data_IF_058019658336
#
_entry.id   IF_058019658336
#
_cell.length_a   1.000
_cell.length_b   1.000
_cell.length_c   1.000
_cell.angle_alpha   90.00
_cell.angle_beta   90.00
_cell.angle_gamma   90.00
#
_symmetry.space_group_name_H-M   'P 1'
#
loop_
_entity.id
_entity.type
_entity.pdbx_description
1 polymer ?
#
# COMPACT_ATOMS: atom_id res chain seq x y z
N UNK A 1 43.24 -6.00 32.85
CA UNK A 1 43.21 -5.65 31.10
C UNK A 1 43.84 -6.73 30.63
N UNK A 2 43.22 -7.62 29.84
CA UNK A 2 43.95 -8.82 29.11
C UNK A 2 44.71 -8.44 27.53
N UNK A 3 45.95 -8.57 27.58
CA UNK A 3 46.52 -8.41 26.61
C UNK A 3 45.87 -8.99 25.30
N UNK A 4 45.20 -8.57 24.24
CA UNK A 4 45.05 -8.96 22.94
C UNK A 4 46.23 -8.98 22.28
N UNK A 5 46.65 -10.36 21.93
CA UNK A 5 47.62 -10.89 21.12
C UNK A 5 47.63 -9.83 19.98
N UNK A 6 48.51 -8.18 19.91
CA UNK A 6 49.07 -7.67 18.45
C UNK A 6 49.43 -8.61 17.46
N UNK A 7 48.87 -8.95 16.64
CA UNK A 7 49.62 -9.75 15.41
C UNK A 7 49.87 -9.03 14.09
N UNK A 8 51.46 -9.43 14.38
CA UNK A 8 52.14 -8.50 13.45
C UNK A 8 51.99 -9.13 11.88
N UNK A 9 51.64 -7.70 10.96
CA UNK A 9 51.47 -8.55 9.78
C UNK A 9 52.86 -8.59 9.32
N UNK A 10 52.82 -9.42 8.12
CA UNK A 10 54.34 -9.49 7.41
C UNK A 10 53.63 -9.35 5.66
N UNK A 11 54.38 -8.47 5.39
CA UNK A 11 53.80 -7.86 3.86
C UNK A 11 55.22 -8.96 3.15
N UNK A 12 54.81 -9.70 2.22
CA UNK A 12 55.11 -10.25 1.06
C UNK A 12 54.27 -9.82 -0.05
N UNK A 13 55.14 -10.93 -1.32
CA UNK A 13 54.78 -10.69 -2.61
C UNK A 13 54.35 -12.09 -3.57
N UNK A 14 53.58 -12.20 -4.04
CA UNK A 14 53.24 -13.99 -4.86
C UNK A 14 53.63 -13.70 -5.78
N UNK A 15 54.29 -14.11 -6.67
CA UNK A 15 54.98 -13.93 -8.13
C UNK A 15 53.72 -14.70 -8.96
N UNK A 16 52.90 -16.20 -8.80
CA UNK A 16 52.13 -16.64 -9.17
C UNK A 16 50.58 -15.96 -9.77
N UNK A 17 50.53 -14.57 -8.80
CA UNK A 17 49.19 -14.26 -8.63
C UNK A 17 50.06 -12.31 -8.95
N UNK A 18 51.19 -12.37 -9.21
CA UNK A 18 51.71 -11.18 -9.45
C UNK A 18 50.53 -9.84 -8.43
N UNK A 19 51.12 -10.19 -7.15
CA UNK A 19 50.06 -9.71 -6.24
C UNK A 19 50.99 -9.52 -4.82
N UNK A 20 50.50 -8.56 -3.98
CA UNK A 20 50.74 -8.64 -2.62
C UNK A 20 50.08 -9.66 -1.76
N UNK A 21 50.93 -9.99 -0.79
CA UNK A 21 50.41 -10.63 0.07
C UNK A 21 50.59 -10.28 1.74
N UNK A 22 49.58 -9.95 2.55
CA UNK A 22 49.54 -9.64 4.26
C UNK A 22 49.26 -10.85 4.55
N UNK A 23 50.20 -11.27 5.22
CA UNK A 23 50.42 -12.66 6.12
C UNK A 23 50.02 -12.04 7.60
N UNK A 24 48.86 -13.03 8.29
CA UNK A 24 48.46 -12.43 9.78
C UNK A 24 48.47 -14.24 9.89
N UNK A 25 49.97 -14.53 10.46
CA UNK A 25 49.48 -16.17 10.95
C UNK A 25 50.06 -16.97 9.89
N UNK A 26 48.43 -17.28 10.25
CA UNK A 26 48.27 -18.52 9.32
C UNK A 26 46.97 -18.27 7.96
N UNK A 27 46.38 -17.04 8.01
CA UNK A 27 45.62 -16.24 7.24
C UNK A 27 46.70 -15.36 6.03
N UNK A 28 46.67 -15.31 4.78
CA UNK A 28 47.57 -15.19 3.92
C UNK A 28 46.26 -14.23 3.17
N UNK A 29 46.14 -13.01 2.92
CA UNK A 29 45.43 -12.37 2.21
C UNK A 29 46.04 -11.37 1.00
N UNK A 30 45.63 -11.97 -0.02
CA UNK A 30 46.30 -11.20 -1.70
C UNK A 30 45.54 -10.07 -1.92
N UNK A 31 45.92 -9.37 -2.54
CA UNK A 31 45.52 -7.89 -2.88
C UNK A 31 46.12 -7.34 -3.86
N UNK A 32 46.35 -6.20 -4.63
CA UNK A 32 46.47 -5.99 -5.70
C UNK A 32 47.47 -4.88 -5.17
N UNK A 33 49.02 -4.61 -5.66
CA UNK A 33 49.79 -4.12 -5.24
C UNK A 33 49.72 -2.38 -5.00
N UNK A 34 48.80 -1.82 -6.16
CA UNK A 34 48.14 -0.31 -5.63
C UNK A 34 47.33 -0.13 -4.55
N UNK A 35 46.62 -1.34 -4.50
CA UNK A 35 46.15 -1.39 -2.76
C UNK A 35 46.85 -1.71 -1.43
N UNK A 36 47.86 -2.28 -1.44
CA UNK A 36 48.93 -2.50 -0.81
C UNK A 36 49.01 -1.36 -0.53
N UNK A 37 49.68 -0.41 -1.37
CA UNK A 37 50.31 0.96 -1.25
C UNK A 37 49.31 1.80 -0.40
N UNK A 38 47.80 1.43 -0.97
CA UNK A 38 47.29 2.65 0.05
C UNK A 38 46.94 1.63 1.68
N UNK A 39 46.91 0.74 1.57
CA UNK A 39 47.11 -0.08 3.14
C UNK A 39 48.66 1.02 4.00
N UNK A 40 49.45 1.19 3.22
CA UNK A 40 50.74 0.86 4.18
C UNK A 40 50.78 3.21 4.01
N UNK A 41 50.36 3.34 3.24
CA UNK A 41 49.84 5.08 3.70
C UNK A 41 48.68 5.63 4.20
N UNK A 42 47.97 4.63 4.96
CA UNK A 42 46.81 4.48 5.80
C UNK A 42 47.34 4.77 7.13
N UNK A 43 46.49 6.32 7.75
CA UNK A 43 47.31 6.64 9.10
C UNK A 43 46.94 5.22 10.41
N UNK A 44 46.31 4.47 10.03
CA UNK A 44 46.32 3.09 11.15
C UNK A 44 46.10 1.73 10.55
N UNK A 45 47.03 1.38 11.89
CA UNK A 45 46.80 -0.85 11.23
C UNK A 45 45.56 -1.19 11.20
N UNK A 46 46.21 -2.46 10.08
CA UNK A 46 44.75 -3.18 10.09
C UNK A 46 45.39 -4.35 10.94
N UNK A 47 44.20 -4.60 12.03
CA UNK A 47 44.81 -5.53 13.13
C UNK A 47 43.48 -7.20 13.14
N UNK A 48 43.98 -8.03 13.36
CA UNK A 48 43.30 -9.22 13.56
C UNK A 48 42.53 -9.35 14.94
N UNK A 49 41.68 -8.87 15.70
CA UNK A 49 41.61 -9.14 16.89
C UNK A 49 40.81 -10.08 17.32
N UNK A 50 40.08 -10.91 16.71
CA UNK A 50 39.22 -11.95 16.91
C UNK A 50 39.85 -13.17 15.55
N UNK A 51 40.66 -14.14 15.85
CA UNK A 51 40.86 -15.81 15.33
C UNK A 51 39.47 -15.67 14.36
N UNK A 52 38.70 -15.73 14.87
CA UNK A 52 37.49 -15.74 13.96
C UNK A 52 36.85 -14.70 13.12
N UNK A 53 37.25 -13.90 12.55
CA UNK A 53 37.29 -12.61 12.25
C UNK A 53 38.11 -13.11 10.66
N UNK A 54 37.14 -12.60 9.42
CA UNK A 54 37.83 -12.82 8.10
C UNK A 54 38.85 -12.18 7.53
N UNK A 55 39.01 -10.53 8.20
CA UNK A 55 39.67 -9.91 7.89
C UNK A 55 39.99 -9.33 8.93
N UNK A 56 41.27 -8.40 8.81
CA UNK A 56 41.92 -7.56 9.97
C UNK A 56 41.05 -6.23 9.99
N UNK A 57 41.05 -5.32 10.89
CA UNK A 57 40.28 -4.33 11.03
C UNK A 57 41.02 -3.37 11.60
N UNK A 58 40.55 -1.71 11.57
CA UNK A 58 40.84 -1.21 12.43
C UNK A 58 39.63 0.14 13.39
N UNK A 59 39.77 0.17 14.60
CA UNK A 59 38.88 1.40 14.74
C UNK A 59 38.66 2.59 14.74
N UNK A 60 37.61 3.06 14.63
CA UNK A 60 37.12 4.15 14.70
C UNK A 60 35.99 4.97 15.10
N UNK A 61 36.03 5.98 16.36
CA UNK A 61 35.04 6.11 16.61
C UNK A 61 33.45 5.43 17.81
N UNK A 62 34.34 4.26 18.03
CA UNK A 62 33.20 2.82 18.55
C UNK A 62 33.07 2.32 17.32
N UNK A 63 33.76 1.81 16.18
CA UNK A 63 33.19 1.27 15.09
C UNK A 63 34.77 0.62 14.54
N UNK A 64 33.65 -0.35 14.25
CA UNK A 64 35.28 -1.24 13.64
C UNK A 64 35.01 -1.20 11.87
N UNK A 65 35.78 -1.50 11.13
CA UNK A 65 36.19 -0.99 10.07
C UNK A 65 37.08 -2.23 9.24
N UNK A 66 36.65 -3.07 8.38
CA UNK A 66 37.37 -3.90 7.74
C UNK A 66 38.45 -3.89 6.42
N UNK A 67 39.58 -4.77 6.68
CA UNK A 67 39.98 -3.87 5.30
C UNK A 67 39.36 -4.03 4.06
N UNK A 68 38.71 -5.52 3.81
CA UNK A 68 37.58 -5.46 2.89
C UNK A 68 36.40 -4.16 2.44
N UNK A 69 36.15 -3.53 3.57
CA UNK A 69 35.44 -2.26 3.40
C UNK A 69 36.33 -1.00 3.48
N UNK A 70 37.78 -1.19 4.01
CA UNK A 70 38.45 0.34 3.29
C UNK A 70 38.63 -0.14 1.57
N UNK A 71 38.89 -1.34 1.27
CA UNK A 71 39.25 -1.55 -0.17
C UNK A 71 38.35 -1.16 -1.16
N UNK A 72 37.27 -1.72 -0.69
CA UNK A 72 35.64 -1.81 -1.92
C UNK A 72 35.12 -0.36 -1.37
N UNK A 73 34.90 0.07 -0.22
CA UNK A 73 34.18 1.30 0.01
C UNK A 73 32.85 1.21 0.42
N UNK A 74 32.82 -0.10 0.64
CA UNK A 74 31.21 -0.56 1.13
C UNK A 74 31.33 -0.95 2.16
N UNK A 75 29.98 -1.14 2.97
CA UNK A 75 29.84 -1.45 3.88
C UNK A 75 29.24 -2.60 4.05
N UNK A 76 29.71 -4.02 4.39
CA UNK A 76 29.69 -5.16 4.49
C UNK A 76 27.69 -5.32 4.76
N UNK A 77 27.33 -4.98 5.43
CA UNK A 77 25.56 -4.99 4.86
C UNK A 77 24.42 -4.26 4.08
N UNK A 78 25.74 -3.78 3.54
CA UNK A 78 24.71 -3.29 2.15
C UNK A 78 25.00 -4.01 0.80
N UNK A 79 26.10 -4.92 0.81
CA UNK A 79 26.63 -5.59 -0.50
C UNK A 79 26.91 -7.13 0.32
N UNK A 80 26.98 -7.92 -1.28
CA UNK A 80 27.53 -9.17 -1.24
C UNK A 80 28.70 -9.04 -1.82
N UNK A 81 29.75 -9.85 -1.44
CA UNK A 81 30.89 -9.58 -2.22
C UNK A 81 31.11 -11.42 -2.23
N UNK A 82 31.57 -11.93 -3.86
CA UNK A 82 31.22 -12.80 -4.55
C UNK A 82 32.69 -13.36 -4.98
N UNK A 83 33.26 -14.44 -5.29
CA UNK A 83 34.88 -14.84 -5.09
C UNK A 83 35.07 -15.43 -5.91
N UNK A 84 35.65 -15.30 -7.53
CA UNK A 84 35.20 -16.09 -7.90
C UNK A 84 35.90 -17.44 -8.43
N UNK A 85 36.79 -17.35 -7.29
CA UNK A 85 37.57 -18.52 -6.99
C UNK A 85 37.46 -19.26 -5.43
N UNK A 86 36.34 -19.33 -5.15
CA UNK A 86 35.80 -19.24 -3.80
C UNK A 86 36.95 -18.72 -2.77
N UNK A 87 37.88 -18.18 -2.78
CA UNK A 87 38.71 -17.89 -1.70
C UNK A 87 38.49 -16.64 -0.98
N UNK A 88 37.96 -16.24 -0.42
CA UNK A 88 37.26 -15.11 0.25
C UNK A 88 38.43 -14.09 1.10
N UNK A 89 39.58 -14.78 1.03
CA UNK A 89 41.19 -14.14 1.41
C UNK A 89 41.49 -13.35 0.21
N UNK A 90 41.07 -13.56 -1.32
CA UNK A 90 41.67 -13.45 -2.05
C UNK A 90 40.92 -11.47 -2.58
N UNK A 91 41.51 -10.92 -2.18
CA UNK A 91 40.76 -9.68 -1.96
C UNK A 91 40.97 -8.66 -3.82
N UNK A 92 42.07 -9.55 -4.30
CA UNK A 92 42.05 -8.80 -5.76
C UNK A 92 41.06 -8.44 -6.51
N UNK A 93 41.18 -7.45 -7.48
CA UNK A 93 39.53 -6.97 -8.27
C UNK A 93 39.76 -7.92 -9.05
N UNK A 94 40.50 -8.57 -9.34
CA UNK A 94 40.05 -9.12 -10.39
C UNK A 94 39.12 -10.48 -9.99
N UNK A 95 39.27 -10.94 -8.76
CA UNK A 95 38.85 -11.67 -8.69
C UNK A 95 37.27 -11.47 -7.68
N UNK A 96 36.73 -10.72 -7.21
CA UNK A 96 36.28 -10.11 -6.76
C UNK A 96 34.69 -9.63 -7.73
N UNK A 97 33.71 -9.83 -7.33
CA UNK A 97 32.44 -9.32 -8.27
C UNK A 97 31.80 -8.78 -6.71
N UNK A 98 31.18 -7.11 -6.75
CA UNK A 98 30.26 -6.69 -5.40
C UNK A 98 28.54 -6.89 -5.83
N UNK A 99 27.57 -6.85 -5.54
CA UNK A 99 26.47 -7.20 -5.43
C UNK A 99 25.65 -5.91 -4.34
N UNK A 100 25.02 -5.18 -4.76
CA UNK A 100 24.03 -4.73 -3.44
C UNK A 100 23.17 -5.88 -2.77
N UNK A 101 23.06 -6.06 -1.88
CA UNK A 101 22.13 -6.96 -1.10
C UNK A 101 20.67 -7.74 -1.52
N UNK A 102 19.98 -6.49 -2.76
CA UNK A 102 18.83 -7.29 -3.42
C UNK A 102 19.22 -7.81 -4.69
N UNK A 103 20.77 -8.03 -5.14
CA UNK A 103 20.45 -8.53 -6.06
C UNK A 103 19.99 -10.13 -6.25
N UNK A 104 20.29 -10.58 -5.47
CA UNK A 104 19.88 -12.34 -4.95
C UNK A 104 18.22 -12.43 -5.11
N UNK A 105 17.46 -11.18 -4.48
CA UNK A 105 15.79 -11.18 -4.96
C UNK A 105 15.34 -10.89 -6.25
N UNK A 106 16.12 -10.14 -6.68
CA UNK A 106 15.88 -9.95 -8.50
C UNK A 106 16.32 -11.09 -9.37
N UNK A 107 17.11 -11.42 -9.08
CA UNK A 107 17.53 -12.64 -9.40
C UNK A 107 16.72 -13.93 -9.58
N UNK A 108 16.25 -14.00 -8.33
CA UNK A 108 14.88 -15.07 -8.19
C UNK A 108 13.94 -14.94 -8.98
N UNK A 109 13.42 -13.00 -9.33
CA UNK A 109 12.23 -13.15 -9.95
C UNK A 109 12.24 -12.72 -11.59
N UNK A 110 13.47 -12.39 -11.76
CA UNK A 110 14.03 -12.17 -13.28
C UNK A 110 15.50 -12.55 -13.43
N UNK A 111 15.21 -12.49 -14.74
CA UNK A 111 16.66 -12.79 -15.80
C UNK A 111 17.15 -11.52 -16.11
N UNK A 112 18.64 -11.24 -15.23
CA UNK A 112 19.13 -10.12 -15.30
C UNK A 112 20.11 -10.50 -16.25
N UNK A 113 19.88 -9.23 -16.99
CA UNK A 113 21.08 -9.01 -18.58
C UNK A 113 22.19 -8.35 -18.36
N UNK A 114 22.08 -7.35 -17.05
CA UNK A 114 22.93 -6.64 -16.77
C UNK A 114 23.14 -6.25 -15.31
N UNK A 115 23.86 -5.85 -14.52
CA UNK A 115 23.79 -5.19 -13.49
C UNK A 115 24.67 -3.86 -12.94
N UNK A 116 24.47 -2.67 -12.92
CA UNK A 116 25.44 -1.45 -12.81
C UNK A 116 25.25 -1.58 -11.39
N UNK A 117 26.46 -1.44 -10.85
CA UNK A 117 26.80 -0.85 -9.05
C UNK A 117 25.79 0.90 -8.79
N UNK A 118 25.73 0.87 -7.73
CA UNK A 118 25.31 2.16 -7.68
C UNK A 118 26.31 3.09 -7.27
N UNK A 119 25.71 4.21 -6.60
CA UNK A 119 26.82 5.16 -6.03
C UNK A 119 27.11 5.10 -4.39
N UNK A 120 27.92 5.89 -3.78
CA UNK A 120 28.08 5.98 -2.36
C UNK A 120 27.99 7.35 -1.36
N UNK A 121 27.44 7.30 -0.44
CA UNK A 121 28.01 9.03 -0.12
C UNK A 121 29.15 8.49 0.82
N UNK A 122 30.17 9.35 1.43
CA UNK A 122 31.28 9.17 2.07
C UNK A 122 31.06 9.47 3.53
N UNK A 123 29.74 10.86 4.02
CA UNK A 123 29.46 10.90 5.04
C UNK A 123 28.04 10.59 5.32
N UNK A 124 27.87 10.77 6.69
CA UNK A 124 26.36 10.76 7.37
C UNK A 124 26.49 9.39 7.70
N UNK A 125 25.27 8.75 8.35
CA UNK A 125 24.76 7.72 9.08
C UNK A 125 24.53 7.02 8.05
N UNK A 126 24.53 6.80 6.54
CA UNK A 126 24.38 5.63 5.91
C UNK A 126 25.54 5.98 4.39
N UNK A 127 26.52 6.42 4.99
CA UNK A 127 27.90 6.29 4.40
C UNK A 127 28.91 5.15 3.85
N UNK A 128 29.02 4.91 3.19
CA UNK A 128 29.05 3.76 2.16
C UNK A 128 28.00 2.60 2.01
N UNK A 129 27.09 3.11 1.86
CA UNK A 129 25.80 1.72 1.34
C UNK A 129 25.71 1.97 -0.25
N UNK A 130 25.97 1.02 -0.47
CA UNK A 130 25.35 1.74 -2.09
C UNK A 130 24.10 1.62 -1.91
N UNK A 131 23.93 3.53 -3.18
CA UNK A 131 22.92 3.57 -3.32
C UNK A 131 22.29 3.54 -4.66
N UNK A 132 21.18 3.38 -5.16
CA UNK A 132 20.79 2.98 -6.75
C UNK A 132 21.02 2.07 -7.64
N UNK A 133 21.75 1.10 -6.85
CA UNK A 133 21.83 0.08 -7.87
C UNK A 133 20.63 -0.44 -9.01
N UNK A 134 21.36 -0.76 -10.31
CA UNK A 134 20.25 -0.88 -11.33
C UNK A 134 20.45 -2.11 -11.75
N UNK A 135 19.55 -3.11 -12.16
CA UNK A 135 19.36 -4.04 -13.03
C UNK A 135 18.61 -3.80 -14.47
N UNK A 136 18.75 -4.28 -15.49
CA UNK A 136 18.42 -4.61 -16.60
C UNK A 136 18.02 -5.76 -16.60
N UNK A 137 16.49 -5.86 -16.83
CA UNK A 137 16.28 -7.40 -16.72
C UNK A 137 15.10 -7.94 -17.57
N UNK A 138 14.51 -9.34 -18.34
CA UNK A 138 13.84 -9.40 -18.99
C UNK A 138 12.58 -9.52 -18.44
N UNK A 139 11.50 -8.74 -18.80
CA UNK A 139 9.90 -8.89 -18.71
C UNK A 139 8.87 -8.63 -19.78
N UNK A 140 8.14 -9.82 -20.24
CA UNK A 140 7.20 -10.38 -20.99
C UNK A 140 8.05 -9.50 -22.11
N UNK A 141 9.59 -10.28 -22.78
CA UNK A 141 9.82 -10.09 -24.17
C UNK A 141 10.19 -8.31 -24.41
N UNK A 142 10.00 -7.56 -23.29
CA UNK A 142 11.10 -6.57 -22.89
C UNK A 142 11.28 -6.06 -22.22
N UNK A 143 12.78 -5.35 -22.52
CA UNK A 143 13.46 -5.11 -21.56
C UNK A 143 13.65 -3.90 -20.60
N UNK A 144 13.20 -3.68 -19.12
CA UNK A 144 13.24 -2.88 -17.95
C UNK A 144 14.19 -2.46 -17.49
N UNK A 145 14.70 -1.85 -16.96
CA UNK A 145 15.27 -1.25 -15.68
C UNK A 145 14.42 -1.18 -13.92
N UNK A 146 15.36 -2.02 -13.65
CA UNK A 146 14.78 -2.13 -12.27
C UNK A 146 16.08 -1.33 -11.48
N UNK A 147 15.60 0.14 -9.98
CA UNK A 147 16.13 0.40 -9.50
C UNK A 147 16.21 0.45 -8.07
N UNK A 148 16.68 -0.24 -7.24
CA UNK A 148 16.78 -0.21 -5.97
C UNK A 148 16.76 1.51 -5.55
N UNK A 149 15.91 1.92 -4.61
CA UNK A 149 15.47 2.74 -3.35
C UNK A 149 15.40 2.62 -2.12
N UNK A 150 15.90 3.44 -1.15
CA UNK A 150 15.90 3.06 -0.14
C UNK A 150 14.31 3.71 0.53
N UNK A 151 13.53 3.10 1.12
CA UNK A 151 13.90 1.71 2.15
C UNK A 151 13.34 0.39 1.35
N UNK A 152 14.43 -0.70 1.14
CA UNK A 152 13.78 -1.60 0.44
C UNK A 152 12.81 -1.70 -0.74
N UNK A 153 13.01 -1.08 -1.45
CA UNK A 153 12.01 -0.36 -2.24
C UNK A 153 12.71 -0.64 -3.98
N UNK A 154 12.12 -1.33 -4.74
CA UNK A 154 12.26 -1.43 -6.28
C UNK A 154 11.43 -0.40 -6.96
N UNK A 155 12.11 0.58 -8.02
CA UNK A 155 11.23 0.74 -8.86
C UNK A 155 11.47 0.51 -10.37
N UNK A 156 10.25 0.68 -10.96
CA UNK A 156 10.22 0.16 -12.31
C UNK A 156 11.06 1.62 -13.27
N UNK A 157 11.67 1.34 -14.10
CA UNK A 157 11.82 2.25 -14.83
C UNK A 157 12.15 2.01 -16.54
N UNK A 158 11.51 3.09 -17.76
CA UNK A 158 12.21 2.60 -18.80
C UNK A 158 13.75 3.10 -19.33
N UNK A 159 14.46 2.90 -20.64
CA UNK A 159 15.29 3.95 -21.11
C UNK A 159 15.30 5.03 -21.07
N UNK A 160 14.06 5.51 -21.44
CA UNK A 160 13.66 7.08 -21.63
C UNK A 160 13.63 7.68 -20.26
N UNK A 161 12.94 7.07 -19.28
CA UNK A 161 12.88 7.38 -17.94
C UNK A 161 14.31 7.72 -17.24
N UNK A 162 15.36 6.34 -17.17
CA UNK A 162 16.02 6.20 -16.81
C UNK A 162 17.25 7.60 -17.27
N UNK A 163 16.99 8.12 -18.61
CA UNK A 163 17.72 8.92 -19.14
C UNK A 163 17.25 10.64 -18.69
N UNK A 164 16.07 10.65 -18.06
CA UNK A 164 15.82 11.67 -17.89
C UNK A 164 16.44 12.17 -16.64
N UNK A 165 16.49 11.07 -15.34
CA UNK A 165 17.19 11.18 -14.41
C UNK A 165 18.42 11.56 -15.03
N UNK A 166 19.24 10.87 -15.57
CA UNK A 166 20.68 11.34 -15.92
C UNK A 166 21.11 12.21 -16.19
N UNK A 167 20.02 12.77 -17.34
CA UNK A 167 20.26 14.38 -17.99
C UNK A 167 20.43 15.30 -17.00
N UNK A 168 19.32 15.28 -15.85
CA UNK A 168 18.84 16.02 -14.42
C UNK A 168 20.17 15.82 -13.43
N UNK A 169 20.79 15.05 -13.06
CA UNK A 169 22.21 14.48 -12.70
C UNK A 169 22.81 15.30 -13.31
N UNK A 170 23.20 15.21 -14.57
CA UNK A 170 24.01 16.18 -15.30
C UNK A 170 23.92 17.97 -15.32
N UNK A 171 23.17 18.05 -14.51
CA UNK A 171 22.68 19.57 -14.72
C UNK A 171 22.67 19.97 -13.66
N UNK A 172 22.94 19.21 -12.70
CA UNK A 172 22.66 19.42 -10.73
C UNK A 172 24.41 19.39 -10.57
N UNK A 173 25.18 18.53 -11.43
CA UNK A 173 26.46 18.26 -11.28
C UNK A 173 26.49 17.23 -9.80
N UNK A 174 25.47 16.00 -9.64
CA UNK A 174 25.00 15.81 -8.49
C UNK A 174 24.25 14.25 -8.82
N UNK A 175 24.90 13.27 -7.69
CA UNK A 175 24.11 12.00 -7.90
C UNK A 175 23.02 12.37 -7.52
N UNK A 176 22.10 11.54 -7.55
CA UNK A 176 20.63 11.95 -7.03
C UNK A 176 20.37 10.57 -5.51
N UNK A 177 20.03 10.55 -4.61
CA UNK A 177 19.57 9.28 -3.61
C UNK A 177 18.14 8.93 -3.71
N UNK A 178 17.63 7.95 -4.10
CA UNK A 178 16.31 7.94 -4.15
C UNK A 178 15.92 7.60 -2.50
N UNK A 179 14.65 7.24 -2.39
CA UNK A 179 14.13 7.02 -1.02
C UNK A 179 12.63 6.88 -1.44
N UNK A 180 11.83 6.05 -0.33
CA UNK A 180 10.13 5.95 -0.48
C UNK A 180 9.82 6.86 0.57
N UNK A 181 8.53 7.47 0.16
CA UNK A 181 7.78 8.15 1.01
C UNK A 181 6.79 7.43 1.69
N UNK A 182 6.44 8.02 2.59
CA UNK A 182 5.09 7.81 3.20
C UNK A 182 3.71 7.59 2.52
N UNK A 183 4.10 8.50 1.63
CA UNK A 183 2.58 8.34 0.70
C UNK A 183 2.91 7.30 -0.34
N UNK A 184 4.04 6.85 -0.49
CA UNK A 184 3.98 5.51 -1.41
C UNK A 184 4.78 6.03 -2.70
N UNK A 185 5.24 7.58 -3.00
CA UNK A 185 5.75 7.62 -4.12
C UNK A 185 7.66 7.72 -3.55
N UNK A 186 8.17 7.87 -4.57
CA UNK A 186 9.93 7.96 -4.26
C UNK A 186 10.31 9.25 -4.57
N UNK A 187 11.09 9.62 -3.78
CA UNK A 187 11.55 10.76 -3.98
C UNK A 187 12.98 11.03 -3.59
N UNK A 188 13.64 12.59 -3.86
CA UNK A 188 14.60 12.40 -3.47
C UNK A 188 15.19 13.86 -2.68
N UNK A 189 16.01 14.21 -2.00
CA UNK A 189 16.19 15.65 -1.09
C UNK A 189 17.48 15.81 -2.36
N UNK A 190 17.47 17.11 -2.61
CA UNK A 190 18.20 18.41 -3.91
C UNK A 190 19.55 19.35 -2.65
N UNK A 191 20.66 18.87 -2.75
CA UNK A 191 21.68 18.90 -1.91
C UNK A 191 21.61 20.57 -2.09
N UNK A 192 21.51 21.15 -3.40
CA UNK A 192 22.18 22.74 -3.46
C UNK A 192 20.85 23.66 -2.97
N UNK A 193 19.43 22.64 -2.85
CA UNK A 193 17.79 24.05 -2.19
C UNK A 193 17.41 23.68 -1.20
N UNK A 194 18.57 23.47 -0.52
CA UNK A 194 18.18 23.14 1.36
C UNK A 194 17.78 22.36 2.20
N UNK A 195 17.42 20.74 0.97
CA UNK A 195 16.86 19.54 1.18
C UNK A 195 15.45 19.55 0.80
N UNK A 196 15.41 20.66 -0.62
CA UNK A 196 13.89 20.41 -1.23
C UNK A 196 13.55 18.96 -1.71
N UNK A 197 12.77 18.79 -1.56
CA UNK A 197 12.47 17.57 -1.50
C UNK A 197 11.10 17.09 -3.16
N UNK A 198 11.96 16.55 -4.25
CA UNK A 198 11.53 15.90 -5.35
C UNK A 198 11.62 14.87 -5.49
N UNK A 199 10.44 14.71 -6.52
CA UNK A 199 9.46 13.64 -6.78
C UNK A 199 10.33 12.54 -7.94
N UNK A 200 10.79 11.69 -8.38
CA UNK A 200 11.04 10.66 -9.47
C UNK A 200 10.48 11.05 -10.51
N UNK A 201 9.27 10.80 -10.46
CA UNK A 201 8.36 11.20 -11.78
C UNK A 201 8.15 13.06 -12.56
N UNK A 202 8.56 13.26 -11.07
CA UNK A 202 8.64 15.39 -11.61
C UNK A 202 9.66 15.39 -12.46
N UNK A 203 10.90 14.80 -11.66
CA UNK A 203 12.25 14.87 -12.59
C UNK A 203 11.96 14.24 -14.09
N UNK A 204 11.34 12.67 -14.30
CA UNK A 204 11.52 12.33 -14.95
C UNK A 204 10.29 13.16 -16.66
N UNK A 205 9.62 13.56 -15.76
CA UNK A 205 8.79 14.85 -16.77
C UNK A 205 8.80 15.84 -17.15
N UNK A 206 9.58 16.45 -16.35
CA UNK A 206 10.11 17.71 -16.05
C UNK A 206 8.92 18.77 -15.38
N UNK A 207 8.19 18.14 -14.59
CA UNK A 207 7.10 18.79 -14.52
C UNK A 207 7.35 19.06 -12.38
N UNK A 208 7.87 20.10 -12.13
CA UNK A 208 8.41 20.91 -11.38
C UNK A 208 7.12 21.82 -10.89
N UNK A 209 6.99 22.08 -9.30
CA UNK A 209 6.77 23.34 -8.57
C UNK A 209 4.84 22.93 -8.21
N UNK A 210 4.64 21.96 -9.19
CA UNK A 210 3.28 21.78 -9.16
C UNK A 210 2.63 20.98 -7.83
N UNK A 211 2.43 20.99 -6.79
CA UNK A 211 1.77 20.15 -5.57
C UNK A 211 0.44 20.20 -5.27
N UNK A 212 -0.12 19.11 -4.80
CA UNK A 212 -1.05 19.21 -4.21
C UNK A 212 -1.74 20.63 -3.67
N UNK A 213 -3.04 21.03 -4.17
CA UNK A 213 -3.91 21.95 -4.16
C UNK A 213 -3.80 23.56 -4.83
N UNK A 214 -2.32 23.96 -5.20
CA UNK A 214 -2.00 25.05 -5.73
C UNK A 214 -1.87 25.11 -7.21
N UNK A 215 -1.98 24.05 -7.81
CA UNK A 215 -1.55 23.73 -9.53
C UNK A 215 -2.83 23.22 -10.00
N UNK A 216 -2.45 24.03 -11.22
CA UNK A 216 -3.75 23.37 -12.15
C UNK A 216 -3.26 21.81 -12.79
N UNK A 217 -2.34 21.47 -12.87
CA UNK A 217 -1.54 19.81 -13.42
C UNK A 217 -0.73 19.09 -12.38
N UNK A 218 -0.80 17.95 -12.72
CA UNK A 218 0.62 17.08 -11.67
C UNK A 218 0.51 16.06 -12.67
N UNK A 219 1.53 15.58 -12.15
CA UNK A 219 1.97 14.24 -12.61
C UNK A 219 1.20 12.90 -11.84
N UNK A 220 0.56 12.26 -13.10
CA UNK A 220 -0.10 10.98 -12.72
C UNK A 220 0.24 9.65 -13.51
N UNK A 221 0.23 8.59 -12.13
CA UNK A 221 0.36 7.45 -13.23
C UNK A 221 -0.52 6.89 -13.57
N UNK A 222 -0.77 5.92 -15.21
CA UNK A 222 -1.92 5.44 -15.61
C UNK A 222 -1.78 3.81 -14.99
N UNK A 223 -1.04 3.54 -14.61
CA UNK A 223 -1.32 2.13 -13.69
C UNK A 223 -1.35 2.06 -12.42
N UNK A 224 -1.34 3.65 -11.67
CA UNK A 224 -1.60 3.81 -10.31
C UNK A 224 -0.85 3.29 -9.54
N UNK A 225 0.65 2.94 -10.00
CA UNK A 225 1.97 2.05 -9.31
C UNK A 225 2.38 3.34 -9.27
N UNK A 226 2.70 4.14 -7.81
CA UNK A 226 3.69 4.90 -7.58
C UNK A 226 5.24 4.36 -8.05
N UNK A 227 5.86 3.27 -7.87
CA UNK A 227 6.72 2.19 -8.31
C UNK A 227 7.12 2.34 -9.77
N UNK A 228 6.08 2.21 -11.07
CA UNK A 228 5.99 2.25 -12.21
C UNK A 228 6.68 3.88 -12.85
N UNK A 229 8.13 4.11 -12.86
CA UNK A 229 8.12 5.16 -13.33
C UNK A 229 8.81 5.13 -14.51
N UNK A 230 8.37 3.97 -15.56
CA UNK A 230 8.25 4.08 -17.09
C UNK A 230 7.54 4.96 -17.45
N UNK A 231 8.51 5.72 -18.65
CA UNK A 231 7.73 7.15 -19.15
C UNK A 231 6.36 6.95 -20.01
N UNK A 232 5.91 6.44 -20.34
CA UNK A 232 4.81 5.28 -21.25
C UNK A 232 3.79 5.47 -19.79
N UNK A 233 4.09 5.23 -18.78
CA UNK A 233 3.00 5.43 -17.67
C UNK A 233 2.96 6.61 -16.59
N UNK A 234 3.83 7.66 -17.12
CA UNK A 234 3.38 9.03 -16.61
C UNK A 234 2.93 9.70 -17.58
N UNK A 235 1.84 10.74 -17.15
CA UNK A 235 1.32 11.59 -18.06
C UNK A 235 1.27 12.68 -16.79
N UNK A 236 1.30 14.42 -17.65
CA UNK A 236 0.73 15.09 -17.02
C UNK A 236 -0.85 15.49 -17.25
N UNK A 237 -1.61 15.58 -15.59
CA UNK A 237 -3.02 15.25 -15.72
C UNK A 237 -3.26 16.32 -15.15
N UNK A 238 -4.76 17.42 -15.47
CA UNK A 238 -5.09 18.55 -14.84
C UNK A 238 -5.65 17.66 -13.20
N UNK A 239 -5.73 19.08 -12.22
CA UNK A 239 -6.78 18.66 -10.77
C UNK A 239 -7.71 18.14 -10.97
N UNK A 240 -9.14 18.53 -11.78
CA UNK A 240 -10.27 17.44 -12.35
C UNK A 240 -9.84 16.01 -12.98
N UNK A 241 -9.07 15.93 -13.86
CA UNK A 241 -8.66 14.84 -14.20
C UNK A 241 -8.09 13.68 -13.57
N UNK A 242 -7.24 14.12 -12.28
CA UNK A 242 -7.12 12.97 -11.37
C UNK A 242 -7.55 13.09 -9.87
N UNK A 243 -9.00 14.19 -9.74
CA UNK A 243 -9.91 13.71 -9.11
C UNK A 243 -10.75 12.83 -9.57
N UNK A 244 -11.55 12.89 -10.54
CA UNK A 244 -12.23 11.89 -11.50
C UNK A 244 -11.43 10.56 -11.17
N UNK A 245 -10.28 10.02 -11.33
CA UNK A 245 -9.66 8.84 -11.22
C UNK A 245 -9.31 8.56 -9.85
N UNK A 246 -9.62 9.27 -8.82
CA UNK A 246 -9.52 8.84 -7.46
C UNK A 246 -10.29 7.39 -6.56
N UNK A 247 -10.02 6.97 -6.16
CA UNK A 247 -10.70 6.11 -5.48
C UNK A 247 -11.62 6.19 -5.21
N UNK A 248 -12.99 5.67 -5.04
CA UNK A 248 -14.11 6.39 -4.34
C UNK A 248 -14.69 7.49 -5.03
N UNK A 249 -13.89 7.71 -6.19
CA UNK A 249 -14.66 8.91 -6.98
C UNK A 249 -15.46 7.76 -8.32
N UNK A 250 -13.59 7.21 -8.41
CA UNK A 250 -14.09 6.80 -9.91
C UNK A 250 -15.03 5.35 -10.41
N UNK A 251 -16.12 4.95 -11.35
CA UNK A 251 -17.07 4.27 -11.19
C UNK A 251 -16.13 2.92 -10.71
N UNK A 252 -17.98 2.58 -9.94
CA UNK A 252 -17.26 0.92 -9.92
C UNK A 252 -16.25 0.87 -8.33
N UNK A 253 -15.44 2.17 -7.95
CA UNK A 253 -14.70 1.66 -6.73
C UNK A 253 -15.18 2.47 -5.38
N UNK A 254 -15.04 2.16 -4.42
CA UNK A 254 -15.21 2.39 -3.08
C UNK A 254 -13.63 2.66 -2.62
N UNK A 255 -13.82 4.05 -1.68
CA UNK A 255 -12.81 4.30 -0.29
C UNK A 255 -12.54 3.28 0.21
N UNK A 256 -11.42 3.04 0.69
CA UNK A 256 -11.37 2.13 1.82
C UNK A 256 -12.10 3.35 3.25
N UNK A 257 -11.81 2.10 4.36
CA UNK A 257 -12.73 2.31 5.40
C UNK A 257 -11.52 3.63 6.71
N UNK A 258 -12.48 3.97 7.16
CA UNK A 258 -11.46 5.11 7.92
C UNK A 258 -10.60 4.67 9.16
N UNK A 259 -9.86 4.60 9.45
CA UNK A 259 -9.01 3.60 10.47
C UNK A 259 -9.87 3.66 11.90
N UNK A 260 -11.26 4.46 12.11
CA UNK A 260 -11.90 4.50 13.47
C UNK A 260 -13.15 3.89 13.09
N UNK A 261 -13.41 3.30 11.64
CA UNK A 261 -14.72 2.70 11.15
C UNK A 261 -14.66 1.19 12.78
N UNK A 262 -16.03 1.23 12.84
CA UNK A 262 -16.07 -0.39 13.30
C UNK A 262 -15.86 -1.36 12.08
N UNK A 263 -15.56 -2.54 12.76
CA UNK A 263 -14.95 -3.63 12.32
C UNK A 263 -15.99 -4.20 11.55
N UNK A 264 -16.12 -4.80 10.13
CA UNK A 264 -16.76 -5.43 9.55
C UNK A 264 -18.06 -6.80 10.15
N UNK A 265 -18.79 -7.32 9.81
CA UNK A 265 -18.93 -8.79 10.17
C UNK A 265 -18.18 -9.15 9.59
N UNK A 266 -17.83 -10.45 10.21
CA UNK A 266 -17.01 -12.06 9.86
C UNK A 266 -17.53 -12.37 8.65
N UNK A 267 -16.87 -12.60 7.71
CA UNK A 267 -16.94 -13.32 6.43
C UNK A 267 -17.26 -12.09 5.65
N UNK A 268 -17.16 -10.41 5.89
CA UNK A 268 -17.84 -9.20 5.30
C UNK A 268 -16.06 -8.88 5.08
N UNK A 269 -15.57 -8.45 3.72
CA UNK A 269 -14.50 -7.39 3.28
C UNK A 269 -15.19 -6.46 2.55
N UNK A 270 -14.07 -5.46 2.83
CA UNK A 270 -14.57 -4.42 2.14
C UNK A 270 -14.76 -4.26 0.73
N UNK A 271 -13.92 -5.00 0.07
CA UNK A 271 -13.76 -5.66 -1.32
C UNK A 271 -15.24 -6.00 -2.10
N UNK A 272 -16.26 -6.20 -0.93
CA UNK A 272 -17.33 -7.07 -1.14
C UNK A 272 -18.72 -5.92 -1.09
N UNK A 273 -18.70 -4.71 -0.38
CA UNK A 273 -19.24 -3.68 -0.32
C UNK A 273 -19.38 -2.66 -1.43
N UNK A 274 -20.43 -2.22 -2.21
CA UNK A 274 -20.99 -1.26 -3.49
C UNK A 274 -20.44 0.15 -2.67
N UNK A 275 -19.83 1.19 -3.69
CA UNK A 275 -19.58 2.72 -3.20
C UNK A 275 -20.57 3.22 -1.99
N UNK A 276 -21.86 2.96 -2.39
CA UNK A 276 -22.61 3.73 -1.79
C UNK A 276 -23.17 2.78 -0.01
N UNK A 277 -22.72 1.89 0.20
CA UNK A 277 -23.26 0.76 0.87
C UNK A 277 -22.45 0.99 2.22
N UNK A 278 -22.90 1.35 3.70
CA UNK A 278 -22.36 1.20 4.16
C UNK A 278 -23.23 0.42 6.23
N UNK A 279 -21.90 -0.50 6.61
CA UNK A 279 -22.50 -1.03 7.56
C UNK A 279 -23.00 -0.33 9.04
N UNK A 280 -23.67 -0.71 9.05
CA UNK A 280 -24.30 -0.19 10.55
C UNK A 280 -24.41 -1.08 11.83
N UNK A 281 -24.03 -1.36 13.03
CA UNK A 281 -24.28 -1.60 14.01
C UNK A 281 -24.85 -0.82 15.41
N UNK A 282 -26.09 -1.03 15.92
CA UNK A 282 -26.94 -0.23 16.39
C UNK A 282 -27.44 -0.97 17.89
N UNK A 283 -26.65 -0.39 18.55
CA UNK A 283 -27.22 -1.46 20.30
C UNK A 283 -28.92 -0.59 20.72
N UNK A 284 -29.63 -1.51 20.55
CA UNK A 284 -30.83 -0.64 20.77
C UNK A 284 -31.69 -0.74 21.95
N UNK A 285 -30.97 -1.68 23.53
CA UNK A 285 -31.35 -2.25 24.28
C UNK A 285 -30.04 -2.13 25.18
N UNK A 286 -29.16 -0.83 25.78
CA UNK A 286 -28.06 -1.79 26.59
C UNK A 286 -28.30 -2.23 27.69
N UNK A 287 -29.51 -2.14 28.63
CA UNK A 287 -29.75 -2.81 29.65
C UNK A 287 -29.73 -4.78 29.62
N UNK A 288 -30.39 -5.13 28.25
CA UNK A 288 -30.67 -5.76 27.79
C UNK A 288 -29.69 -6.72 27.06
N UNK A 289 -28.27 -5.74 26.49
CA UNK A 289 -27.21 -5.92 25.55
C UNK A 289 -28.13 -6.59 24.14
N UNK A 290 -29.08 -5.71 23.51
CA UNK A 290 -29.86 -6.44 22.75
C UNK A 290 -29.14 -5.42 21.41
N UNK A 291 -28.63 -5.48 20.39
CA UNK A 291 -28.13 -5.10 19.20
C UNK A 291 -28.15 -5.15 17.78
N UNK A 292 -28.30 -4.69 16.63
CA UNK A 292 -28.54 -5.14 15.78
C UNK A 292 -27.97 -4.74 14.67
N UNK A 293 -27.49 -5.43 13.32
CA UNK A 293 -26.67 -5.05 12.48
C UNK A 293 -28.01 -4.90 10.82
N UNK A 294 -27.23 -4.21 9.91
CA UNK A 294 -27.64 -3.82 9.10
C UNK A 294 -27.14 -2.98 7.66
N UNK A 295 -27.56 -2.74 6.53
CA UNK A 295 -26.67 -2.17 5.72
C UNK A 295 -27.46 -0.85 5.20
N UNK A 296 -26.57 0.72 5.14
CA UNK A 296 -27.55 1.33 4.29
C UNK A 296 -27.18 1.87 2.78
N UNK A 297 -27.89 2.08 2.06
CA UNK A 297 -27.27 3.19 0.66
C UNK A 297 -27.41 4.54 1.45
N UNK A 298 -26.40 5.06 1.40
CA UNK A 298 -26.25 6.66 1.93
C UNK A 298 -25.58 7.29 0.28
N UNK A 299 -25.80 8.56 0.04
CA UNK A 299 -25.24 9.32 -0.61
C UNK A 299 -25.70 9.23 -2.20
N UNK A 300 -26.00 8.69 -2.51
CA UNK A 300 -26.02 7.96 -4.53
C UNK A 300 -26.85 8.80 -4.72
N UNK A 301 -26.18 9.33 -5.92
CA UNK A 301 -27.30 10.79 -6.30
C UNK A 301 -28.53 10.96 -6.53
N UNK A 302 -28.85 9.42 -7.41
CA UNK A 302 -30.14 9.19 -7.51
C UNK A 302 -31.10 8.50 -6.24
N UNK A 303 -30.64 9.06 -5.10
CA UNK A 303 -31.49 8.67 -3.53
C UNK A 303 -32.06 9.61 -3.20
N UNK A 304 -33.10 10.21 -2.94
CA UNK A 304 -33.70 10.89 -2.44
C UNK A 304 -33.56 10.87 -0.60
N UNK A 305 -33.67 9.93 -0.36
CA UNK A 305 -33.79 9.54 1.20
C UNK A 305 -32.86 8.39 1.30
N UNK A 306 -32.15 7.94 2.23
CA UNK A 306 -31.24 6.89 2.87
C UNK A 306 -32.41 5.63 2.76
N UNK A 307 -31.61 4.54 2.45
CA UNK A 307 -32.10 2.97 1.82
C UNK A 307 -31.32 2.66 3.11
N UNK A 308 -32.54 1.52 3.66
CA UNK A 308 -32.01 0.52 4.86
C UNK A 308 -32.31 -0.75 4.67
N UNK A 309 -31.60 -1.65 4.94
CA UNK A 309 -31.55 -3.31 4.70
C UNK A 309 -32.63 -3.51 6.18
N UNK A 310 -33.68 -4.71 6.00
CA UNK A 310 -34.26 -4.84 7.80
C UNK A 310 -33.35 -5.07 8.36
N UNK A 311 -33.38 -4.31 9.84
CA UNK A 311 -32.96 -5.00 11.29
C UNK A 311 -33.75 -5.92 11.65
N UNK A 312 -34.10 -7.00 11.18
CA UNK A 312 -34.07 -8.41 11.71
C UNK A 312 -33.49 -9.09 12.16
N UNK A 313 -33.08 -10.03 12.76
CA UNK A 313 -32.35 -10.79 12.88
C UNK A 313 -32.09 -12.26 12.10
N UNK A 314 -33.71 -12.08 11.69
CA UNK A 314 -33.91 -13.62 10.95
C UNK A 314 -33.45 -13.68 9.68
N UNK A 315 -32.91 -12.01 9.11
CA UNK A 315 -32.20 -12.69 7.44
C UNK A 315 -30.90 -12.62 7.88
N UNK A 316 -30.00 -12.68 7.76
CA UNK A 316 -28.25 -13.08 7.56
C UNK A 316 -27.77 -12.07 7.25
N UNK A 317 -26.31 -11.78 7.41
CA UNK A 317 -25.58 -10.54 7.59
C UNK A 317 -25.47 -10.37 5.69
N UNK A 318 -25.27 -11.57 5.00
CA UNK A 318 -24.82 -11.49 4.23
C UNK A 318 -26.10 -11.61 2.70
N UNK A 319 -27.24 -11.84 3.39
CA UNK A 319 -28.26 -11.69 2.43
C UNK A 319 -28.90 -10.05 2.67
N UNK A 320 -28.38 -9.56 3.62
CA UNK A 320 -28.71 -8.00 3.72
C UNK A 320 -27.81 -7.11 2.93
N UNK A 321 -26.13 -7.49 2.97
CA UNK A 321 -25.28 -6.68 2.62
C UNK A 321 -25.33 -6.97 0.28
N UNK A 322 -26.00 -8.13 0.20
CA UNK A 322 -26.59 -8.20 -1.10
C UNK A 322 -27.56 -7.64 -1.49
N UNK A 323 -28.69 -7.56 -0.66
CA UNK A 323 -29.89 -6.29 -0.61
C UNK A 323 -29.38 -5.28 -1.45
N UNK A 324 -28.41 -4.71 -0.29
CA UNK A 324 -27.74 -3.43 -0.35
C UNK A 324 -27.30 -3.28 -1.62
N UNK A 325 -26.03 -4.06 -2.16
CA UNK A 325 -25.39 -4.35 -2.83
C UNK A 325 -26.40 -3.89 -4.30
N UNK A 326 -27.73 -4.87 -4.39
CA UNK A 326 -28.83 -5.11 -5.38
C UNK A 326 -29.21 -3.82 -6.13
N UNK A 327 -29.54 -2.46 -4.26
CA UNK A 327 -29.69 -1.40 -4.93
C UNK A 327 -29.28 -0.79 -5.16
N UNK A 328 -28.20 -0.62 -5.19
CA UNK A 328 -26.79 0.25 -5.84
C UNK A 328 -26.79 -0.03 -7.30
N UNK A 329 -26.87 -1.42 -7.78
CA UNK A 329 -26.31 -1.83 -8.82
C UNK A 329 -27.80 -1.20 -9.86
N UNK A 330 -28.76 -1.80 -9.30
CA UNK A 330 -30.33 -0.70 -9.64
C UNK A 330 -30.31 0.61 -10.03
N UNK A 331 -29.86 1.29 -8.96
CA UNK A 331 -30.18 2.80 -9.10
C UNK A 331 -29.07 3.39 -10.37
N UNK A 332 -27.70 2.49 -10.14
CA UNK A 332 -26.78 2.53 -11.34
C UNK A 332 -27.60 2.42 -12.96
N UNK A 333 -28.23 1.16 -13.21
CA UNK A 333 -28.70 0.93 -14.32
C UNK A 333 -30.09 1.73 -14.42
N UNK A 334 -30.50 2.68 -13.78
CA UNK A 334 -31.92 3.63 -13.34
C UNK A 334 -33.16 2.67 -13.31
N UNK A 335 -32.57 1.72 -12.35
CA UNK A 335 -34.13 0.86 -11.57
C UNK A 335 -34.64 1.71 -10.40
N UNK A 336 -35.01 2.04 -9.91
CA UNK A 336 -35.62 2.94 -8.50
C UNK A 336 -35.95 1.95 -8.07
N UNK A 337 -36.19 1.77 -6.25
CA UNK A 337 -36.83 1.69 -5.75
C UNK A 337 -38.60 1.86 -5.59
N UNK A 338 -39.22 0.77 -6.03
CA UNK A 338 -40.65 1.38 -5.76
C UNK A 338 -41.17 1.94 -4.53
N UNK A 339 -41.86 3.36 -4.63
CA UNK A 339 -42.39 3.93 -3.48
C UNK A 339 -43.46 3.44 -3.13
N UNK A 340 -43.53 2.07 -2.21
CA UNK A 340 -44.40 1.43 -1.51
C UNK A 340 -45.02 2.75 -0.42
N UNK A 341 -45.59 3.90 -0.73
CA UNK A 341 -46.24 4.59 0.06
C UNK A 341 -48.07 4.29 -0.61
N UNK A 342 -48.81 3.17 -0.13
CA UNK A 342 -49.95 2.87 -0.22
C UNK A 342 -50.39 4.10 1.28
N UNK A 343 -50.70 4.97 0.76
CA UNK A 343 -51.87 5.76 1.84
C UNK A 343 -52.84 4.96 2.55
N UNK A 344 -52.21 4.62 3.67
CA UNK A 344 -53.03 3.45 4.61
C UNK A 344 -53.76 4.60 5.36
N UNK A 345 -55.15 3.91 6.30
CA UNK A 345 -55.65 5.10 7.53
C UNK A 345 -55.18 5.06 8.27
N UNK A 346 -55.13 5.61 9.50
CA UNK A 346 -54.58 6.01 10.98
C UNK A 346 -54.97 4.68 11.34
N UNK A 347 -53.60 4.56 11.83
CA UNK A 347 -53.75 2.69 13.03
C UNK A 347 -53.36 1.47 12.10
N UNK A 348 -53.66 1.67 10.75
CA UNK A 348 -54.01 0.30 10.05
C UNK A 348 -52.45 0.42 9.36
N UNK A 349 -51.67 -0.72 9.32
CA UNK A 349 -50.47 -1.22 8.59
C UNK A 349 -50.93 -2.52 7.65
N UNK A 350 -49.98 -2.78 6.51
CA UNK A 350 -49.82 -4.05 6.28
C UNK A 350 -48.44 -4.71 6.55
N UNK A 351 -48.92 -6.31 7.42
CA UNK A 351 -47.49 -6.89 7.99
C UNK A 351 -47.80 -7.94 7.16
N UNK A 352 -46.14 -8.84 6.97
CA UNK A 352 -46.27 -9.74 6.41
C UNK A 352 -46.16 -10.77 7.53
N UNK A 353 -46.56 -12.26 7.69
CA UNK A 353 -46.70 -13.02 8.46
C UNK A 353 -47.45 -14.65 7.92
N UNK A 354 -45.80 -15.70 8.33
CA UNK A 354 -46.21 -16.50 7.60
C UNK A 354 -46.60 -16.67 6.21
N UNK A 355 -45.91 -16.00 5.22
CA UNK A 355 -45.87 -16.10 3.87
C UNK A 355 -47.25 -14.87 3.53
N UNK A 356 -47.81 -14.56 4.01
CA UNK A 356 -49.49 -13.46 3.68
C UNK A 356 -49.16 -12.50 4.16
N UNK A 357 -49.98 -11.57 3.28
CA UNK A 357 -50.29 -9.78 3.90
C UNK A 357 -51.14 -10.06 4.78
N UNK A 358 -50.90 -9.17 5.70
CA UNK A 358 -52.09 -8.70 6.65
C UNK A 358 -52.56 -7.39 6.94
N UNK A 359 -53.54 -7.02 6.87
CA UNK A 359 -53.87 -5.95 7.56
C UNK A 359 -54.15 -6.13 8.84
N UNK A 360 -53.17 -4.76 9.18
CA UNK A 360 -53.19 -5.07 11.26
C UNK A 360 -53.80 -3.37 11.35
N UNK A 361 -54.41 -3.47 12.43
CA UNK A 361 -54.90 -2.22 13.13
C UNK A 361 -53.87 -2.41 14.80
N UNK A 362 -53.98 -0.88 15.00
CA UNK A 362 -53.10 -1.42 16.25
C UNK A 362 -53.58 0.42 16.65
N UNK A 363 -54.21 0.52 17.59
CA UNK A 363 -54.64 1.85 18.19
C UNK A 363 -54.44 1.96 19.88
N UNK A 364 -53.49 2.97 20.27
CA UNK A 364 -53.29 2.83 21.42
C UNK A 364 -53.53 4.27 21.93
N UNK A 365 -54.82 4.21 22.76
CA UNK A 365 -55.71 5.23 23.32
C UNK A 365 -56.51 4.65 24.71
N UNK A 366 -56.80 4.85 25.74
CA UNK A 366 -57.11 4.41 26.93
C UNK A 366 -56.70 3.61 27.68
N UNK A 367 -57.11 3.14 28.63
CA UNK A 367 -56.62 1.97 29.81
C UNK A 367 -56.54 0.49 29.04
N UNK A 368 -56.66 0.71 27.73
CA UNK A 368 -56.97 -0.55 26.83
C UNK A 368 -56.17 -0.44 25.34
N UNK A 369 -54.91 -1.42 24.78
CA UNK A 369 -54.65 -1.35 23.42
C UNK A 369 -55.99 -2.51 22.77
N UNK A 370 -56.28 -1.48 21.57
CA UNK A 370 -56.85 -2.29 20.84
C UNK A 370 -56.31 -2.68 19.85
N UNK A 371 -56.51 -3.86 19.03
CA UNK A 371 -55.56 -4.59 18.14
C UNK A 371 -56.29 -5.63 17.17
N UNK A 372 -56.23 -5.76 16.22
CA UNK A 372 -57.14 -6.57 14.86
C UNK A 372 -56.21 -7.28 13.73
N UNK A 373 -56.24 -8.12 13.46
CA UNK A 373 -55.38 -8.58 12.03
C UNK A 373 -56.54 -9.27 10.98
N UNK A 374 -56.52 -8.96 9.68
CA UNK A 374 -56.97 -9.91 8.52
C UNK A 374 -56.33 -10.13 7.78
N UNK A 375 -56.12 -11.46 7.38
CA UNK A 375 -55.14 -11.77 6.18
C UNK A 375 -55.74 -11.18 4.55
N UNK A 376 -55.04 -10.83 4.00
CA UNK A 376 -55.46 -10.90 2.27
C UNK A 376 -54.92 -11.83 1.74
N UNK A 377 -55.93 -12.30 0.92
CA UNK A 377 -55.97 -12.71 -0.23
C UNK A 377 -54.85 -12.61 -1.16
N UNK A 378 -54.26 -13.52 -1.91
CA UNK A 378 -53.12 -13.88 -3.33
C UNK A 378 -53.21 -12.53 -4.38
N UNK A 379 -54.36 -12.00 -4.53
CA UNK A 379 -54.58 -10.79 -5.12
C UNK A 379 -55.77 -10.11 -4.74
N UNK A 380 -55.44 -8.82 -4.60
CA UNK A 380 -56.84 -7.96 -3.91
C UNK A 380 -56.66 -6.57 -4.19
N UNK A 381 -57.79 -5.86 -4.07
CA UNK A 381 -57.76 -4.22 -3.90
C UNK A 381 -57.66 -4.18 -2.74
N UNK A 382 -57.04 -3.07 -2.71
CA UNK A 382 -56.47 -2.77 -0.94
C UNK A 382 -57.65 -2.00 -0.70
N UNK A 383 -58.36 -0.85 -1.29
CA UNK A 383 -59.80 -0.04 -0.82
C UNK A 383 -60.79 -1.23 -0.92
N UNK A 384 -61.08 -2.05 -1.03
CA UNK A 384 -61.91 -3.00 -0.95
C UNK A 384 -61.93 -3.89 0.36
N UNK A 385 -59.90 -4.15 0.61
CA UNK A 385 -59.66 -4.79 1.63
C UNK A 385 -60.07 -3.84 3.10
N UNK A 386 -59.93 -2.58 2.75
CA UNK A 386 -60.16 -1.60 3.75
C UNK A 386 -61.66 -1.52 4.25
N UNK A 387 -62.09 -1.53 3.09
CA UNK A 387 -63.78 -1.34 3.80
C UNK A 387 -64.18 -2.84 4.95
N UNK A 388 -63.89 -4.08 3.86
CA UNK A 388 -64.10 -5.12 5.13
C UNK A 388 -63.23 -4.76 5.95
N UNK A 389 -61.76 -4.63 6.19
CA UNK A 389 -61.39 -3.74 7.68
C UNK A 389 -62.26 -3.34 8.02
N UNK A 390 -62.65 -2.79 8.01
CA UNK A 390 -63.08 -1.46 8.59
C UNK A 390 -64.22 -2.05 9.05
N UNK A 391 -65.18 -2.70 9.13
CA UNK A 391 -66.69 -3.56 9.43
C UNK A 391 -65.98 -4.75 10.22
N UNK A 392 -65.10 -4.93 10.26
CA UNK A 392 -64.00 -6.19 11.08
C UNK A 392 -63.71 -5.14 12.40
N UNK A 393 -63.42 -3.89 12.42
CA UNK A 393 -63.25 -2.92 13.31
C UNK A 393 -64.05 -2.76 13.96
N UNK A 394 -65.47 -1.79 13.29
CA UNK A 394 -66.45 -1.71 14.04
C UNK A 394 -67.58 -2.87 14.76
N UNK A 395 -67.16 -4.29 14.13
CA UNK A 395 -67.94 -5.15 14.75
C UNK A 395 -67.32 -5.72 16.28
N UNK A 396 -65.85 -5.53 16.55
CA UNK A 396 -64.91 -5.72 17.47
C UNK A 396 -65.23 -4.37 18.42
N UNK A 397 -64.72 -3.26 17.92
CA UNK A 397 -64.74 -2.40 18.98
C UNK A 397 -65.53 -1.10 18.56
N UNK A 398 -67.10 -1.34 19.46
CA UNK A 398 -67.99 0.27 18.86
C UNK A 398 -67.20 1.23 19.12
N UNK A 399 -67.69 1.92 18.05
CA UNK A 399 -67.11 3.40 17.89
C UNK A 399 -66.22 3.81 17.34
N UNK A 400 -65.29 2.91 17.13
CA UNK A 400 -64.06 2.87 16.35
C UNK A 400 -64.34 2.46 14.50
N UNK A 401 -63.47 3.75 13.83
CA UNK A 401 -63.60 3.82 12.76
C UNK A 401 -62.07 3.62 12.08
N UNK A 402 -61.94 3.61 10.39
CA UNK A 402 -60.43 3.73 9.79
C UNK A 402 -60.79 4.48 8.88
N UNK A 403 -62.33 4.37 8.06
CA UNK A 403 -62.83 5.00 6.82
C UNK A 403 -63.06 6.55 7.62
N UNK A 404 -62.99 7.77 7.39
CA UNK A 404 -64.05 8.37 7.71
C UNK A 404 -65.43 8.72 6.85
#
# INVERSE_FOLDING_TARGET
MLDTPQYQVIYSYNYGFNCAVLSYNDKNIYVDCDDLMKILNFKKNFILNNYEDDYPSFGENYKKYFLIEFLYKFDMDSVTYVFRNNNKHDLRKCNIEIYHKYHREVAKLYKIIKYTPGHIKNRGNSANQMKNPLWIVEKNGINIILMYCEKDTIVQLCEKSYKEILDFEKQIEEKLTFFLQKNGYVATHLPKCNGDLLYIHQIITGCYGNGKGTSDISVDHIDRNPLNNMYDNLRIATREMQEQNSMGIMPGTKKERQKNARPLPEGIQQSMLRKYVVYYHNVYNKEKNLSREYFRVEGHPKLEKIWETTKSEKVSIIEKLQQANKIVDDLENDIYPEKMQRNLPKHVSIVFFRNKEQLYYDKRGGETRKNLKMVLPTEYDIDEQLKIFNEKIKEKYEGESIIE
#
